data_IF_430377809788
#
_entry.id   IF_430377809788
#
_cell.length_a   1.000
_cell.length_b   1.000
_cell.length_c   1.000
_cell.angle_alpha   90.00
_cell.angle_beta   90.00
_cell.angle_gamma   90.00
#
_symmetry.space_group_name_H-M   'P 1'
#
loop_
_entity.id
_entity.type
_entity.pdbx_description
1 polymer ?
#
# COMPACT_ATOMS: atom_id res chain seq x y z
N UNK A 1 -19.22 -10.97 11.59
CA UNK A 1 -18.04 -10.68 12.23
C UNK A 1 -17.31 -9.78 12.22
N UNK A 2 -16.71 -9.34 10.38
CA UNK A 2 -16.40 -8.18 10.31
C UNK A 2 -17.09 -6.57 11.01
N UNK A 3 -18.03 -6.69 10.67
CA UNK A 3 -18.87 -5.84 11.35
C UNK A 3 -19.01 -5.74 12.88
N UNK A 4 -18.28 -6.69 13.52
CA UNK A 4 -18.65 -6.30 14.92
C UNK A 4 -17.01 -6.36 15.43
N UNK A 5 -16.33 -5.74 14.76
CA UNK A 5 -15.01 -6.01 15.08
C UNK A 5 -14.66 -4.66 15.90
N UNK A 6 -13.73 -4.08 17.00
CA UNK A 6 -13.97 -2.73 17.76
C UNK A 6 -13.39 -1.66 17.33
N UNK A 7 -12.46 -2.32 15.92
CA UNK A 7 -11.66 -1.25 14.97
C UNK A 7 -12.40 -0.67 14.13
N UNK A 8 -13.52 -1.21 13.49
CA UNK A 8 -14.77 -0.37 12.91
C UNK A 8 -15.60 0.34 13.60
N UNK A 9 -15.04 1.75 12.97
CA UNK A 9 -15.45 3.19 13.63
C UNK A 9 -16.45 3.76 12.27
N UNK A 10 -17.41 4.33 13.26
CA UNK A 10 -18.19 5.50 12.45
C UNK A 10 -17.43 7.16 12.74
N UNK A 11 -17.27 7.36 11.53
CA UNK A 11 -15.98 8.78 11.63
C UNK A 11 -16.95 10.22 11.47
N UNK A 12 -16.74 11.11 11.99
CA UNK A 12 -17.18 12.36 11.88
C UNK A 12 -15.89 13.48 11.91
N UNK A 13 -15.14 13.04 12.07
CA UNK A 13 -13.70 13.59 12.54
C UNK A 13 -12.06 13.30 11.76
N UNK A 14 -11.33 13.74 11.39
CA UNK A 14 -10.03 13.39 10.36
C UNK A 14 -8.97 14.62 11.41
N UNK A 15 -8.18 14.12 11.68
CA UNK A 15 -6.94 14.79 12.22
C UNK A 15 -7.27 16.10 13.42
N UNK A 16 -8.44 16.00 14.28
CA UNK A 16 -8.50 16.73 14.71
C UNK A 16 -9.67 18.24 14.71
N UNK A 17 -10.16 17.87 13.17
CA UNK A 17 -10.93 18.96 12.35
C UNK A 17 -12.57 17.81 12.14
N UNK A 18 -13.41 18.59 11.68
CA UNK A 18 -14.71 17.77 11.19
C UNK A 18 -13.87 17.06 9.79
N UNK A 19 -14.71 16.18 9.30
CA UNK A 19 -14.15 15.44 7.74
C UNK A 19 -14.58 16.73 6.73
N UNK A 20 -13.73 16.63 5.96
CA UNK A 20 -13.74 17.59 5.11
C UNK A 20 -14.66 17.31 3.84
N UNK A 21 -16.09 17.45 2.57
CA UNK A 21 -16.67 16.53 1.75
C UNK A 21 -15.96 15.44 0.98
N UNK A 22 -15.29 15.79 0.52
CA UNK A 22 -14.09 14.80 -0.21
C UNK A 22 -13.89 13.37 0.82
N UNK A 23 -13.95 13.60 2.07
CA UNK A 23 -13.78 12.69 2.98
C UNK A 23 -14.59 12.09 3.26
N UNK A 24 -16.34 12.45 2.92
CA UNK A 24 -17.15 11.99 3.96
C UNK A 24 -18.30 12.43 4.23
N UNK A 25 -18.40 14.18 4.89
CA UNK A 25 -18.87 14.79 5.65
C UNK A 25 -20.35 14.62 5.70
N UNK A 26 -21.11 14.51 6.39
CA UNK A 26 -20.66 14.85 8.32
C UNK A 26 -19.92 13.06 8.62
N UNK A 27 -20.70 12.05 8.13
CA UNK A 27 -20.12 10.35 8.32
C UNK A 27 -19.66 9.91 7.68
N UNK A 28 -18.50 9.23 7.81
CA UNK A 28 -17.79 8.20 7.24
C UNK A 28 -17.85 6.40 8.05
N UNK A 29 -18.31 5.40 6.94
CA UNK A 29 -17.36 4.08 7.94
C UNK A 29 -16.08 3.97 7.33
N UNK A 30 -15.13 4.03 8.30
CA UNK A 30 -13.73 3.63 8.86
C UNK A 30 -13.74 2.40 9.01
N UNK A 31 -12.91 1.17 8.26
CA UNK A 31 -12.88 -0.42 8.38
C UNK A 31 -10.96 -0.37 8.19
N UNK A 32 -10.37 -0.36 9.58
CA UNK A 32 -8.99 -0.45 9.60
C UNK A 32 -8.38 -1.76 8.94
N UNK A 33 -7.80 -1.46 7.91
CA UNK A 33 -6.72 -2.25 7.03
C UNK A 33 -7.35 -3.18 5.64
N UNK A 34 -8.69 -2.54 5.23
CA UNK A 34 -9.38 -3.33 4.41
C UNK A 34 -8.96 -2.10 3.39
N UNK A 35 -9.01 -2.15 2.03
CA UNK A 35 -8.84 -1.45 0.71
C UNK A 35 -9.83 -0.32 1.30
N UNK A 36 -10.15 0.79 0.47
CA UNK A 36 -10.41 2.10 0.91
C UNK A 36 -12.10 1.59 0.33
N UNK A 37 -12.20 0.90 -0.76
CA UNK A 37 -13.79 0.81 -1.03
C UNK A 37 -14.94 0.35 0.13
N UNK A 38 -14.08 -0.54 1.58
CA UNK A 38 -15.34 -0.56 1.97
C UNK A 38 -15.45 0.69 3.09
N UNK A 39 -14.43 1.30 3.10
CA UNK A 39 -14.73 2.53 3.95
C UNK A 39 -15.69 3.62 3.25
N UNK A 40 -17.23 3.65 3.21
CA UNK A 40 -18.26 4.27 2.59
C UNK A 40 -17.77 5.32 3.34
N UNK A 41 -17.99 6.94 2.16
CA UNK A 41 -18.04 8.06 2.61
C UNK A 41 -19.64 8.68 2.44
N UNK A 42 -20.37 9.67 2.88
CA UNK A 42 -20.99 10.23 3.13
C UNK A 42 -22.31 9.10 3.46
N UNK A 43 -21.91 8.80 4.61
CA UNK A 43 -23.00 7.23 5.07
C UNK A 43 -23.81 7.84 5.41
N UNK A 44 -25.04 7.78 5.28
CA UNK A 44 -26.67 7.70 5.50
C UNK A 44 -27.38 7.16 6.23
N UNK A 45 -27.03 5.70 5.46
CA UNK A 45 -27.91 3.86 6.30
C UNK A 45 -26.60 2.81 6.42
N UNK A 46 -26.95 1.96 7.20
CA UNK A 46 -27.25 1.01 7.60
C UNK A 46 -28.12 -0.23 7.87
N UNK A 47 -27.94 -0.94 6.80
CA UNK A 47 -29.35 -2.16 6.78
C UNK A 47 -28.35 -3.53 7.45
N UNK A 48 -29.05 -4.28 8.54
CA UNK A 48 -28.56 -5.44 8.21
C UNK A 48 -29.73 -6.36 7.78
N UNK A 49 -28.89 -7.23 6.61
CA UNK A 49 -29.43 -8.48 5.79
C UNK A 49 -29.04 -9.81 6.36
N UNK A 50 -30.00 -10.58 5.85
CA UNK A 50 -30.16 -11.68 6.30
C UNK A 50 -29.01 -12.80 5.35
N UNK A 51 -28.83 -12.27 4.28
CA UNK A 51 -28.09 -12.81 2.80
C UNK A 51 -27.09 -12.10 2.63
N UNK A 52 -26.42 -12.49 1.44
CA UNK A 52 -25.03 -11.86 0.83
C UNK A 52 -25.63 -10.34 0.20
N UNK A 53 -25.10 -9.15 0.18
CA UNK A 53 -25.59 -8.59 -0.57
C UNK A 53 -25.27 -8.27 -2.14
N UNK A 54 -25.94 -8.15 -2.92
CA UNK A 54 -25.86 -7.93 -4.60
C UNK A 54 -25.69 -6.92 -4.86
N UNK A 55 -25.33 -6.00 -4.35
CA UNK A 55 -24.95 -5.09 -5.32
C UNK A 55 -23.56 -4.79 -5.94
N UNK A 56 -23.78 -4.00 -7.24
CA UNK A 56 -22.33 -4.10 -8.11
C UNK A 56 -20.83 -3.94 -7.72
N UNK A 57 -20.63 -3.13 -6.70
CA UNK A 57 -19.49 -3.17 -5.70
C UNK A 57 -19.08 -4.30 -5.39
N UNK A 58 -19.83 -5.09 -4.90
CA UNK A 58 -19.68 -6.46 -3.99
C UNK A 58 -19.21 -7.51 -4.97
N UNK A 59 -20.40 -7.67 -5.98
CA UNK A 59 -20.16 -8.95 -6.70
C UNK A 59 -19.96 -8.62 -8.16
N UNK A 60 -19.34 -7.11 -9.01
CA UNK A 60 -18.83 -7.17 -10.31
C UNK A 60 -17.72 -6.61 -9.81
N UNK A 61 -17.58 -5.41 -8.93
CA UNK A 61 -16.43 -4.37 -9.30
C UNK A 61 -15.61 -4.99 -7.87
N UNK A 62 -14.14 -4.65 -7.43
CA UNK A 62 -13.16 -4.91 -6.58
C UNK A 62 -13.15 -6.28 -6.34
N UNK A 63 -12.97 -6.91 -7.42
CA UNK A 63 -13.06 -8.70 -7.34
C UNK A 63 -11.51 -8.84 -7.91
N UNK A 64 -10.34 -9.92 -7.76
CA UNK A 64 -9.70 -10.38 -8.23
C UNK A 64 -10.06 -11.59 -8.89
N UNK A 65 -10.45 -10.78 -10.71
CA UNK A 65 -10.76 -11.91 -11.67
C UNK A 65 -9.56 -12.36 -12.90
N UNK A 66 -9.71 -13.49 -13.41
CA UNK A 66 -8.70 -13.62 -14.51
C UNK A 66 -9.46 -13.26 -16.02
N UNK A 67 -10.64 -13.30 -15.69
CA UNK A 67 -11.00 -12.66 -17.46
C UNK A 67 -12.22 -12.33 -16.77
N UNK A 68 -12.76 -11.42 -17.28
CA UNK A 68 -14.08 -10.99 -17.56
C UNK A 68 -15.59 -11.65 -17.40
N UNK A 69 -16.26 -11.29 -16.33
CA UNK A 69 -17.32 -11.99 -16.05
C UNK A 69 -17.06 -13.72 -15.36
N UNK A 70 -15.91 -13.65 -15.35
CA UNK A 70 -15.69 -14.80 -13.45
C UNK A 70 -16.09 -13.79 -12.03
N UNK A 71 -16.74 -14.41 -11.23
CA UNK A 71 -16.78 -14.02 -9.86
C UNK A 71 -15.83 -14.07 -9.01
N UNK A 72 -14.75 -14.56 -9.17
CA UNK A 72 -13.39 -14.24 -8.74
C UNK A 72 -13.26 -14.26 -7.14
N UNK A 73 -12.63 -13.62 -6.75
CA UNK A 73 -12.52 -13.53 -5.12
C UNK A 73 -12.44 -11.90 -4.67
N UNK A 74 -13.30 -11.59 -3.54
CA UNK A 74 -13.56 -10.52 -3.43
C UNK A 74 -11.79 -9.60 -2.50
N UNK A 75 -12.00 -8.43 -2.48
CA UNK A 75 -10.65 -7.49 -2.54
C UNK A 75 -11.40 -6.73 -0.59
N UNK A 76 -10.32 -7.26 -0.30
CA UNK A 76 -10.45 -7.11 1.03
C UNK A 76 -9.59 -6.66 2.06
N UNK A 77 -8.39 -7.48 2.44
CA UNK A 77 -7.26 -6.93 3.68
C UNK A 77 -6.51 -6.35 2.30
N UNK A 78 -5.96 -4.74 2.82
CA UNK A 78 -5.16 -4.82 1.91
C UNK A 78 -3.37 -5.48 2.31
N UNK A 79 -2.61 -5.95 1.00
CA UNK A 79 -1.89 -6.64 1.01
C UNK A 79 -0.56 -5.96 1.56
N UNK A 80 0.57 -6.54 2.17
CA UNK A 80 2.18 -6.06 2.19
C UNK A 80 2.37 -5.23 1.88
N UNK A 81 2.79 -4.04 1.81
CA UNK A 81 3.32 -3.46 0.27
C UNK A 81 4.46 -2.30 1.37
N UNK A 82 5.56 -1.90 0.56
CA UNK A 82 6.46 -1.09 1.05
C UNK A 82 6.45 -0.11 -0.48
N UNK A 83 6.63 1.13 0.21
CA UNK A 83 7.16 2.13 -1.17
C UNK A 83 8.67 2.73 -0.92
N UNK A 84 8.98 3.41 -1.40
CA UNK A 84 10.34 4.05 -1.63
C UNK A 84 9.67 5.77 -2.08
N UNK A 85 10.00 6.79 -1.34
CA UNK A 85 9.85 8.11 -2.04
C UNK A 85 11.40 8.10 -2.93
N UNK A 86 11.38 7.95 -4.20
CA UNK A 86 12.19 8.10 -5.30
C UNK A 86 12.92 9.27 -5.31
N UNK A 87 14.47 8.74 -4.84
CA UNK A 87 15.32 9.82 -4.90
C UNK A 87 15.28 10.71 -6.15
N UNK A 88 16.57 11.79 -6.29
CA UNK A 88 16.85 12.46 -6.86
C UNK A 88 15.67 13.77 -7.62
N UNK A 89 15.92 13.83 -8.95
CA UNK A 89 15.30 14.17 -9.71
C UNK A 89 14.28 13.28 -11.09
N UNK A 90 13.47 13.19 -11.05
CA UNK A 90 12.69 12.70 -12.03
C UNK A 90 12.86 13.62 -13.96
N UNK A 91 13.45 12.86 -14.49
CA UNK A 91 13.46 12.81 -15.87
C UNK A 91 11.78 13.35 -16.61
N UNK A 92 11.87 14.39 -16.82
CA UNK A 92 10.46 14.78 -17.68
C UNK A 92 9.86 13.62 -18.83
N UNK A 93 11.03 12.68 -19.39
CA UNK A 93 10.06 11.84 -20.82
C UNK A 93 10.57 10.30 -20.01
N UNK A 94 11.47 9.98 -19.86
CA UNK A 94 11.14 8.61 -19.16
C UNK A 94 10.91 8.19 -17.57
N UNK A 95 10.89 9.28 -16.68
CA UNK A 95 10.48 9.38 -15.76
C UNK A 95 11.21 8.69 -14.61
N UNK A 96 12.70 7.90 -15.44
CA UNK A 96 14.07 7.46 -14.71
C UNK A 96 14.28 8.67 -13.57
N UNK A 97 15.02 9.05 -12.67
CA UNK A 97 15.59 9.61 -11.40
C UNK A 97 16.95 9.61 -11.75
N UNK A 98 17.11 11.01 -11.56
CA UNK A 98 18.26 11.55 -11.46
C UNK A 98 19.02 11.90 -10.27
N UNK A 99 20.56 11.41 -9.45
CA UNK A 99 20.81 11.44 -8.82
C UNK A 99 22.03 12.05 -9.10
N UNK A 100 22.75 12.59 -7.20
CA UNK A 100 24.41 12.99 -7.75
C UNK A 100 25.45 11.82 -6.87
N UNK A 101 26.63 11.66 -7.21
CA UNK A 101 27.29 10.56 -6.24
C UNK A 101 27.39 10.77 -5.23
N UNK A 102 27.58 9.68 -4.23
CA UNK A 102 27.69 10.14 -2.39
C UNK A 102 26.95 9.50 -2.22
N UNK A 103 26.38 9.35 -0.42
CA UNK A 103 25.62 8.80 0.37
C UNK A 103 24.19 9.41 0.41
N UNK A 104 22.94 8.99 -0.45
CA UNK A 104 21.39 9.30 0.06
C UNK A 104 20.67 8.34 1.21
N UNK A 105 20.05 8.87 1.99
CA UNK A 105 19.31 8.47 2.38
C UNK A 105 17.57 7.99 1.98
N UNK A 106 18.02 6.82 1.67
CA UNK A 106 16.19 6.40 1.11
C UNK A 106 15.43 6.22 2.11
N UNK A 107 14.44 6.62 2.10
CA UNK A 107 13.15 6.96 2.91
C UNK A 107 11.86 6.13 2.11
N UNK A 108 10.88 5.39 2.80
CA UNK A 108 9.31 5.38 3.22
C UNK A 108 8.71 5.23 3.74
N UNK A 109 7.39 3.96 3.33
CA UNK A 109 6.59 3.39 4.43
C UNK A 109 6.14 2.48 3.52
N UNK A 110 5.82 1.57 4.85
CA UNK A 110 5.20 0.33 4.80
C UNK A 110 3.82 -0.13 5.54
N UNK A 111 3.20 -0.90 5.00
CA UNK A 111 1.26 -1.40 5.95
C UNK A 111 1.61 -2.60 5.67
N UNK A 112 0.56 -3.58 5.73
CA UNK A 112 0.20 -4.96 5.58
C UNK A 112 -1.02 -5.32 6.75
N UNK A 113 -2.26 -4.29 5.80
CA UNK A 113 -3.83 -4.62 6.33
C UNK A 113 -4.03 -4.33 7.56
N UNK A 114 -3.89 -5.33 8.51
CA UNK A 114 -4.38 -6.02 10.03
C UNK A 114 -2.97 -5.94 10.46
N UNK A 115 -2.02 -6.13 10.03
CA UNK A 115 -0.74 -7.00 10.59
C UNK A 115 0.53 -5.93 10.40
N UNK A 116 1.04 -6.07 11.44
CA UNK A 116 2.82 -5.02 11.57
C UNK A 116 3.83 -5.91 10.23
N UNK A 117 4.41 -4.62 10.40
CA UNK A 117 5.76 -4.59 9.03
C UNK A 117 6.97 -5.31 10.30
N UNK A 118 7.44 -6.76 9.39
CA UNK A 118 8.78 -6.96 10.36
C UNK A 118 10.08 -6.80 9.76
N UNK A 119 10.09 -6.52 8.40
CA UNK A 119 10.90 -6.08 7.78
C UNK A 119 11.01 -5.33 6.66
N UNK A 120 12.06 -4.62 6.09
CA UNK A 120 11.68 -3.71 4.82
C UNK A 120 13.14 -4.42 4.36
N UNK A 121 13.47 -4.32 3.18
CA UNK A 121 14.52 -4.47 2.02
C UNK A 121 14.54 -3.78 1.31
N UNK A 122 16.08 -3.38 0.94
CA UNK A 122 16.49 -2.63 -0.37
C UNK A 122 16.92 -3.29 -1.14
N UNK A 123 17.18 -3.25 -2.08
CA UNK A 123 17.63 -3.54 -3.23
C UNK A 123 18.54 -2.34 -3.85
N UNK A 124 19.97 -2.67 -4.54
CA UNK A 124 20.22 -1.55 -5.52
C UNK A 124 20.44 -2.19 -7.14
N UNK A 125 20.50 -3.28 -7.26
CA UNK A 125 20.95 -4.08 -8.16
C UNK A 125 19.68 -4.63 -9.18
N UNK A 126 18.29 -4.22 -8.82
CA UNK A 126 17.42 -4.47 -9.52
C UNK A 126 16.88 -5.99 -8.99
N UNK A 127 16.65 -6.05 -7.43
CA UNK A 127 16.30 -7.43 -6.54
C UNK A 127 16.81 -8.45 -6.67
N UNK A 128 18.83 -8.52 -7.19
CA UNK A 128 19.42 -9.46 -6.76
C UNK A 128 20.18 -9.63 -5.80
N UNK A 129 20.32 -8.33 -4.86
CA UNK A 129 20.63 -8.79 -3.73
C UNK A 129 19.65 -7.79 -2.84
N UNK A 130 19.69 -7.94 -1.65
CA UNK A 130 18.79 -7.16 -0.43
C UNK A 130 19.57 -6.87 0.66
N UNK A 131 19.25 -6.20 1.12
CA UNK A 131 19.80 -5.58 2.92
C UNK A 131 18.97 -5.03 3.37
N UNK A 132 18.78 -5.02 4.81
CA UNK A 132 17.76 -4.56 5.65
C UNK A 132 17.41 -3.03 5.63
N UNK A 133 16.59 -2.72 5.89
CA UNK A 133 16.22 -1.14 6.26
C UNK A 133 15.92 -1.04 7.41
N UNK A 134 16.22 0.20 7.97
CA UNK A 134 16.25 0.42 9.13
C UNK A 134 14.53 0.79 9.52
N UNK A 135 13.89 0.11 10.18
CA UNK A 135 12.38 0.52 10.44
C UNK A 135 12.41 1.96 11.37
N UNK A 136 11.68 2.35 11.43
CA UNK A 136 11.05 3.79 12.41
C UNK A 136 9.86 2.82 13.79
N UNK A 137 9.42 3.51 14.19
CA UNK A 137 8.22 3.08 14.83
C UNK A 137 7.17 3.41 14.49
N UNK A 138 6.55 2.24 14.86
CA UNK A 138 5.03 1.62 14.22
C UNK A 138 3.97 2.40 15.12
N UNK A 139 3.32 3.47 15.17
CA UNK A 139 2.43 4.12 15.92
C UNK A 139 0.94 3.36 16.09
N UNK A 140 0.56 2.11 15.31
CA UNK A 140 -0.45 1.01 15.02
C UNK A 140 0.18 0.18 13.90
N UNK A 141 -0.45 -0.94 14.37
CA UNK A 141 -0.23 -1.77 13.34
C UNK A 141 -1.09 -1.36 12.09
N UNK A 142 -2.01 -0.45 12.27
CA UNK A 142 -3.02 0.06 11.17
C UNK A 142 -2.37 1.04 10.49
N UNK A 143 -1.55 1.75 11.00
CA UNK A 143 -0.65 2.74 10.47
C UNK A 143 0.30 2.54 9.66
N UNK A 144 0.91 3.30 8.67
CA UNK A 144 1.99 3.29 8.10
C UNK A 144 3.58 3.64 8.65
N UNK A 145 4.32 2.07 8.84
CA UNK A 145 5.63 1.97 9.32
C UNK A 145 6.44 2.94 8.51
N UNK A 146 6.93 3.58 8.93
CA UNK A 146 8.57 4.25 8.25
C UNK A 146 9.75 3.53 8.59
N UNK A 147 10.52 3.50 6.82
CA UNK A 147 11.98 3.20 7.37
C UNK A 147 12.78 3.72 6.14
N UNK A 148 14.06 3.71 6.59
CA UNK A 148 15.12 4.14 6.03
C UNK A 148 16.35 3.50 5.75
N UNK A 149 17.20 3.48 4.54
CA UNK A 149 18.09 3.11 4.49
C UNK A 149 19.53 4.07 3.90
N UNK A 150 20.29 3.35 4.37
CA UNK A 150 22.02 4.63 3.72
C UNK A 150 22.26 3.78 2.41
N UNK A 151 21.74 4.39 1.60
CA UNK A 151 22.34 4.05 -0.11
C UNK A 151 23.87 5.03 -0.70
N UNK A 152 24.92 4.21 -0.55
CA UNK A 152 26.20 4.94 -1.30
C UNK A 152 26.21 4.77 -2.46
N UNK A 153 25.37 5.82 -3.43
CA UNK A 153 25.08 6.04 -4.95
C UNK A 153 26.65 6.33 -5.72
N UNK A 154 26.53 5.08 -6.07
CA UNK A 154 28.12 4.86 -7.26
C UNK A 154 28.03 6.15 -8.38
N UNK A 155 28.61 6.74 -9.07
CA UNK A 155 28.40 6.58 -11.04
C UNK A 155 27.81 5.68 -11.74
N UNK A 156 26.74 6.22 -12.61
CA UNK A 156 26.13 4.56 -14.02
C UNK A 156 24.47 4.43 -13.26
N UNK A 157 24.00 3.20 -13.87
CA UNK A 157 22.49 2.95 -13.75
C UNK A 157 22.40 2.00 -12.42
N UNK A 158 21.52 2.65 -11.89
CA UNK A 158 21.08 1.91 -10.65
C UNK A 158 19.49 1.68 -10.66
N UNK A 159 18.83 0.16 -10.44
CA UNK A 159 17.39 0.02 -10.11
C UNK A 159 17.43 -0.32 -8.78
N UNK A 160 16.75 0.59 -8.15
CA UNK A 160 16.38 0.70 -6.76
C UNK A 160 15.13 0.06 -7.00
N UNK A 161 15.36 -1.15 -5.78
CA UNK A 161 14.08 -2.17 -5.12
C UNK A 161 13.80 -1.93 -4.08
N UNK A 162 12.11 -1.57 -3.67
CA UNK A 162 11.70 -2.26 -1.71
C UNK A 162 10.94 -3.25 -2.02
N UNK A 163 10.77 -3.79 -0.96
CA UNK A 163 10.10 -4.91 -0.30
C UNK A 163 9.80 -4.92 0.96
N UNK A 164 8.61 -5.71 1.40
CA UNK A 164 8.67 -5.90 3.16
C UNK A 164 8.11 -6.82 2.85
N UNK A 165 8.04 -7.26 4.64
CA UNK A 165 7.59 -8.64 5.32
C UNK A 165 6.37 -7.87 6.05
N UNK A 166 5.69 -8.84 6.40
CA UNK A 166 4.63 -8.40 7.45
C UNK A 166 5.08 -9.34 8.48
N UNK A 167 4.45 -9.50 10.14
CA UNK A 167 4.39 -10.26 11.03
C UNK A 167 3.81 -11.48 10.85
N UNK A 168 3.32 -11.93 9.66
CA UNK A 168 3.04 -13.60 9.23
C UNK A 168 3.39 -14.10 8.23
N UNK A 169 4.62 -13.39 8.18
CA UNK A 169 5.72 -13.80 6.89
C UNK A 169 5.81 -13.61 5.52
N UNK A 170 4.38 -13.08 5.60
CA UNK A 170 4.04 -12.81 3.78
C UNK A 170 4.66 -11.67 3.61
N UNK A 171 5.61 -11.87 2.41
CA UNK A 171 6.38 -10.79 1.56
C UNK A 171 5.70 -10.78 0.17
N UNK A 172 6.00 -9.13 0.01
CA UNK A 172 5.93 -8.78 -1.21
C UNK A 172 6.50 -9.43 -2.90
N UNK A 173 5.83 -9.64 -3.55
CA UNK A 173 6.19 -10.31 -4.76
C UNK A 173 7.22 -9.83 -5.62
N UNK A 174 7.81 -9.69 -6.38
CA UNK A 174 9.14 -9.14 -7.01
C UNK A 174 8.31 -8.99 -8.79
N UNK A 175 7.20 -9.91 -8.96
CA UNK A 175 6.62 -10.33 -10.10
C UNK A 175 5.08 -9.52 -9.85
N UNK A 176 4.76 -9.18 -11.06
CA UNK A 176 3.30 -8.41 -10.61
C UNK A 176 2.22 -9.79 -10.70
N UNK A 177 1.57 -9.76 -10.38
CA UNK A 177 0.46 -10.52 -10.17
C UNK A 177 -0.71 -9.80 -10.56
N UNK A 178 -1.01 -10.31 -12.10
CA UNK A 178 -1.93 -9.79 -13.09
C UNK A 178 -3.36 -10.26 -12.69
N UNK A 179 -4.35 -9.20 -12.83
CA UNK A 179 -5.77 -9.72 -12.71
C UNK A 179 -6.62 -8.66 -13.61
N UNK A 180 -7.97 -8.61 -13.87
CA UNK A 180 -8.10 -8.25 -14.78
C UNK A 180 -8.84 -6.76 -14.86
N UNK A 181 -8.92 -6.42 -13.56
CA UNK A 181 -9.39 -5.34 -12.77
C UNK A 181 -8.03 -4.49 -12.38
N UNK A 182 -6.77 -4.87 -12.44
CA UNK A 182 -5.75 -4.26 -11.79
C UNK A 182 -5.67 -4.16 -10.07
N UNK A 183 -6.60 -4.77 -9.34
CA UNK A 183 -6.47 -5.33 -7.87
C UNK A 183 -5.23 -5.55 -7.59
N UNK A 184 -5.61 -4.97 -5.95
CA UNK A 184 -4.23 -5.33 -5.08
C UNK A 184 -2.83 -5.84 -5.62
N UNK A 185 -2.42 -4.65 -6.02
CA UNK A 185 -0.98 -4.75 -6.95
C UNK A 185 0.01 -4.43 -5.56
N UNK A 186 0.72 -5.25 -5.32
CA UNK A 186 2.10 -5.20 -4.58
C UNK A 186 2.88 -5.55 -4.49
N UNK A 187 3.41 -5.77 -6.20
CA UNK A 187 4.74 -5.42 -6.48
C UNK A 187 5.89 -5.12 -5.69
N UNK A 188 6.85 -4.97 -5.36
CA UNK A 188 7.94 -4.40 -5.12
C UNK A 188 8.24 -3.55 -6.07
N UNK A 189 8.13 -2.26 -5.09
CA UNK A 189 8.41 -1.22 -6.10
C UNK A 189 9.88 -1.00 -7.18
N UNK A 190 9.95 -0.70 -7.96
CA UNK A 190 11.42 -0.44 -8.69
C UNK A 190 11.43 0.90 -9.65
N UNK A 191 12.70 1.57 -9.11
CA UNK A 191 12.37 2.78 -9.57
C UNK A 191 13.90 2.92 -10.36
N UNK A 192 14.38 3.20 -11.52
CA UNK A 192 15.38 3.33 -12.06
C UNK A 192 16.06 5.28 -11.79
N UNK A 193 17.31 4.88 -11.53
CA UNK A 193 18.20 6.20 -10.79
C UNK A 193 19.48 5.79 -12.21
N UNK A 194 19.35 7.36 -12.15
CA UNK A 194 20.98 7.22 -12.98
C UNK A 194 21.68 8.51 -12.04
N UNK A 195 22.99 8.04 -11.61
CA UNK A 195 23.35 8.66 -10.69
C UNK A 195 24.77 9.21 -11.45
N UNK A 196 24.92 10.57 -11.45
CA UNK A 196 25.91 11.13 -12.04
C UNK A 196 27.44 11.46 -10.90
#
# INVERSE_FOLDING_TARGET
EEANREEMMLVYEMNGQALQPQHGYPLRLLLPGWYGMASVKWLDSIEAIGEEFQGFQMTTSYRYTQARGEPGEPVTLIRVRALMVPPGIPDTLTRNRLATAGTHLLTGRAWAGRLGISRVEVSVDGALGWSDATLGEQASTFAWRPWSFEWNAVPGWHTLSVRATDTDENVQPIEQFWNAQGMGNNMAQQVRVLVE
#
